data_IF_211405214545
#
_entry.id   IF_211405214545
#
_cell.length_a   1.000
_cell.length_b   1.000
_cell.length_c   1.000
_cell.angle_alpha   90.00
_cell.angle_beta   90.00
_cell.angle_gamma   90.00
#
_symmetry.space_group_name_H-M   'P 1'
#
loop_
_entity.id
_entity.type
_entity.pdbx_description
1 polymer ?
#
# COMPACT_ATOMS: atom_id res chain seq x y z
N UNK A 1 -9.44 -5.17 -22.61
CA UNK A 1 -8.83 -3.79 -22.96
C UNK A 1 -8.65 -3.37 -21.21
N UNK A 2 -7.35 -3.09 -21.04
CA UNK A 2 -6.95 -2.77 -20.30
C UNK A 2 -7.29 -1.05 -20.09
N UNK A 3 -7.95 -0.47 -19.24
CA UNK A 3 -8.59 0.92 -19.13
C UNK A 3 -7.17 1.50 -18.71
N UNK A 4 -6.46 2.22 -19.38
CA UNK A 4 -5.63 2.94 -18.70
C UNK A 4 -6.18 4.32 -18.18
N UNK A 5 -5.73 4.73 -16.88
CA UNK A 5 -6.48 5.69 -15.87
C UNK A 5 -6.19 6.81 -17.34
N UNK A 6 -6.80 8.26 -16.96
CA UNK A 6 -6.31 9.56 -17.45
C UNK A 6 -5.01 9.77 -16.91
N UNK A 7 -3.96 9.86 -17.25
CA UNK A 7 -3.22 10.24 -16.66
C UNK A 7 -2.88 11.98 -15.88
N UNK A 8 -2.71 11.86 -15.20
CA UNK A 8 -2.88 13.65 -14.42
C UNK A 8 -1.60 14.14 -13.58
N UNK A 9 -1.57 15.39 -14.35
CA UNK A 9 -0.04 16.17 -13.99
C UNK A 9 -0.17 16.94 -12.70
N UNK A 10 0.53 17.23 -11.97
CA UNK A 10 0.10 17.51 -10.46
C UNK A 10 1.84 17.75 -9.75
N UNK A 11 1.73 19.03 -9.58
CA UNK A 11 3.13 19.14 -9.17
C UNK A 11 4.79 19.54 -9.58
N UNK A 12 4.19 18.92 -10.46
CA UNK A 12 5.55 18.68 -11.94
C UNK A 12 5.53 16.81 -11.45
N UNK A 13 5.00 16.09 -11.11
CA UNK A 13 4.93 14.90 -11.23
C UNK A 13 4.12 14.84 -12.21
N UNK A 14 3.67 13.21 -12.85
CA UNK A 14 3.10 12.50 -13.58
C UNK A 14 2.21 11.19 -12.96
N UNK A 15 1.13 11.47 -12.39
CA UNK A 15 0.47 10.51 -11.92
C UNK A 15 -0.16 8.96 -12.83
N UNK A 16 -0.16 8.18 -12.95
CA UNK A 16 -1.15 7.07 -14.00
C UNK A 16 -2.68 7.03 -13.84
N UNK A 17 -3.53 7.57 -12.80
CA UNK A 17 -3.98 7.75 -12.49
C UNK A 17 -4.95 8.94 -11.67
N UNK A 18 -6.12 9.08 -11.34
CA UNK A 18 -6.54 10.30 -10.64
C UNK A 18 -6.65 10.06 -9.28
N UNK A 19 -6.89 8.94 -9.26
CA UNK A 19 -6.59 8.39 -7.31
C UNK A 19 -5.07 8.61 -7.16
N UNK A 20 -4.17 8.06 -7.44
CA UNK A 20 -3.04 8.20 -7.10
C UNK A 20 -2.75 10.06 -6.96
N UNK A 21 -3.49 10.91 -8.03
CA UNK A 21 -3.17 12.54 -7.92
C UNK A 21 -3.83 12.58 -6.41
N UNK A 22 -5.52 12.22 -6.58
CA UNK A 22 -5.74 12.96 -5.68
C UNK A 22 -5.22 12.19 -4.00
N UNK A 23 -4.58 11.20 -3.62
CA UNK A 23 -3.96 10.49 -2.62
C UNK A 23 -2.79 11.82 -2.51
N UNK A 24 -1.95 11.54 -3.39
CA UNK A 24 -1.05 12.98 -3.02
C UNK A 24 -1.42 14.17 -2.59
N UNK A 25 -2.15 14.47 -3.28
CA UNK A 25 -2.28 16.00 -2.89
C UNK A 25 -3.07 16.17 -1.92
N UNK A 26 -4.16 15.16 -1.17
CA UNK A 26 -4.40 14.47 0.92
C UNK A 26 -3.74 14.51 1.27
N UNK A 27 -2.70 13.29 1.39
CA UNK A 27 -1.50 12.93 2.08
C UNK A 27 -0.32 12.84 2.35
N UNK A 28 0.31 13.10 0.80
CA UNK A 28 1.50 13.00 0.64
C UNK A 28 2.16 14.22 0.65
N UNK A 29 2.28 15.41 -0.25
CA UNK A 29 2.28 16.57 -0.01
C UNK A 29 2.56 17.36 1.14
N UNK A 30 1.17 17.45 1.65
CA UNK A 30 1.52 18.60 2.86
C UNK A 30 1.75 17.56 4.02
N UNK A 31 2.31 16.40 4.21
CA UNK A 31 2.68 15.46 5.20
C UNK A 31 3.52 16.12 6.20
N UNK A 32 4.60 17.00 5.60
CA UNK A 32 5.78 17.38 6.59
C UNK A 32 6.87 16.19 6.54
N UNK A 33 6.53 15.34 6.00
CA UNK A 33 7.78 14.19 5.85
C UNK A 33 8.25 14.43 4.34
N UNK A 34 9.10 13.50 4.55
CA UNK A 34 10.28 12.97 3.00
C UNK A 34 9.45 12.04 2.37
N UNK A 35 9.16 11.84 1.77
CA UNK A 35 8.40 10.98 0.04
C UNK A 35 9.03 10.98 -1.17
N UNK A 36 8.65 10.03 -1.79
CA UNK A 36 9.39 9.90 -2.83
C UNK A 36 8.27 9.41 -3.66
N UNK A 37 8.18 9.74 -5.05
CA UNK A 37 6.97 9.38 -6.08
C UNK A 37 7.42 9.10 -7.43
N UNK A 38 6.67 7.45 -7.66
CA UNK A 38 7.68 6.52 -8.55
C UNK A 38 8.87 5.98 -8.06
N UNK A 39 9.65 5.68 -7.18
CA UNK A 39 10.85 4.94 -7.16
C UNK A 39 11.09 3.56 -7.37
N UNK A 40 12.02 3.03 -8.23
CA UNK A 40 12.38 1.96 -8.33
C UNK A 40 13.00 1.14 -7.49
N UNK A 41 12.83 0.09 -6.83
CA UNK A 41 13.37 -0.65 -6.11
C UNK A 41 13.26 -1.82 -6.77
N UNK A 42 14.56 -2.80 -6.84
CA UNK A 42 15.26 -3.74 -7.45
C UNK A 42 14.61 -5.14 -6.29
N UNK A 43 13.96 -6.16 -6.86
CA UNK A 43 13.50 -7.34 -6.28
C UNK A 43 14.33 -8.60 -6.14
N UNK A 44 14.69 -8.70 -7.57
CA UNK A 44 15.68 -9.52 -7.72
C UNK A 44 16.26 -9.14 -8.57
N UNK A 45 18.08 -9.31 -8.47
CA UNK A 45 19.15 -8.67 -9.39
C UNK A 45 19.20 -9.76 -10.52
N UNK A 46 19.53 -9.01 -11.80
CA UNK A 46 19.73 -10.14 -12.93
C UNK A 46 21.20 -10.82 -12.49
N UNK A 47 21.65 -12.22 -12.30
CA UNK A 47 22.19 -12.95 -12.77
C UNK A 47 22.14 -14.15 -13.92
N UNK A 48 23.70 -14.81 -13.84
CA UNK A 48 23.99 -15.55 -14.74
C UNK A 48 23.80 -17.01 -14.69
N UNK A 49 22.89 -17.90 -15.24
CA UNK A 49 22.51 -19.09 -15.27
C UNK A 49 23.26 -20.11 -16.47
N UNK A 50 24.49 -20.25 -16.36
CA UNK A 50 25.47 -20.96 -17.67
C UNK A 50 25.96 -20.12 -18.49
N UNK A 51 25.07 -20.37 -19.93
CA UNK A 51 25.27 -19.25 -20.76
C UNK A 51 24.28 -18.06 -21.17
N UNK A 52 23.34 -18.24 -20.33
CA UNK A 52 22.00 -17.10 -20.22
C UNK A 52 22.22 -16.38 -19.28
N UNK A 53 21.36 -15.14 -19.16
CA UNK A 53 21.26 -14.39 -18.43
C UNK A 53 19.97 -13.67 -18.13
N UNK A 54 19.57 -14.12 -16.89
CA UNK A 54 17.99 -13.69 -16.17
C UNK A 54 18.31 -12.70 -15.75
N UNK A 55 17.68 -11.56 -16.62
CA UNK A 55 16.94 -10.30 -16.01
C UNK A 55 16.41 -10.21 -14.71
N UNK A 56 16.68 -8.61 -13.85
CA UNK A 56 16.13 -8.56 -13.00
C UNK A 56 14.70 -7.85 -12.62
N UNK A 57 14.19 -8.30 -11.42
CA UNK A 57 12.65 -8.01 -11.44
C UNK A 57 13.00 -6.58 -10.66
N UNK A 58 12.41 -5.40 -10.93
CA UNK A 58 12.12 -4.43 -10.05
C UNK A 58 10.33 -3.72 -9.55
N UNK A 59 10.34 -3.18 -8.97
CA UNK A 59 9.12 -2.62 -8.38
C UNK A 59 8.58 -1.10 -8.24
N UNK A 60 7.92 -0.75 -8.52
CA UNK A 60 8.12 1.07 -8.59
C UNK A 60 6.53 1.15 -7.76
N UNK A 61 6.58 1.10 -6.61
CA UNK A 61 5.52 1.76 -5.76
C UNK A 61 5.03 3.11 -6.27
N UNK A 62 4.02 3.59 -5.64
CA UNK A 62 3.37 4.97 -5.85
C UNK A 62 3.99 5.64 -5.03
N UNK A 63 3.85 5.44 -4.27
CA UNK A 63 4.74 6.24 -3.04
C UNK A 63 5.65 5.78 -2.07
N UNK A 64 6.44 6.38 -1.91
CA UNK A 64 7.40 5.73 -0.75
C UNK A 64 7.58 7.09 0.49
N UNK A 65 7.21 6.81 1.93
CA UNK A 65 7.69 7.86 2.85
C UNK A 65 8.37 7.49 3.66
N UNK A 66 9.61 8.36 4.17
CA UNK A 66 10.62 8.23 5.08
C UNK A 66 10.81 8.77 6.48
N UNK A 67 10.90 7.90 7.42
CA UNK A 67 10.92 8.52 8.39
C UNK A 67 12.24 9.71 8.51
N UNK A 68 12.47 10.27 10.14
CA UNK A 68 13.56 11.68 10.07
C UNK A 68 14.84 10.64 10.33
N UNK A 69 15.09 9.26 10.21
CA UNK A 69 15.88 8.57 10.08
C UNK A 69 16.43 8.01 9.10
N UNK A 70 15.57 8.65 7.34
CA UNK A 70 15.48 7.66 6.44
C UNK A 70 15.31 6.93 6.37
N UNK A 71 14.84 5.73 7.37
CA UNK A 71 13.90 4.34 7.17
C UNK A 71 12.97 4.79 6.60
N UNK A 72 12.37 3.49 5.78
CA UNK A 72 10.73 3.40 5.20
C UNK A 72 10.13 3.58 5.99
N UNK A 73 8.93 4.25 6.42
CA UNK A 73 8.20 4.37 7.02
C UNK A 73 6.66 3.84 6.37
N UNK A 74 6.49 3.98 5.28
CA UNK A 74 5.00 3.73 4.43
C UNK A 74 5.69 3.42 2.96
N UNK A 75 4.89 2.22 2.49
CA UNK A 75 5.02 2.46 1.12
C UNK A 75 3.45 1.84 0.04
N UNK A 76 3.32 3.07 -0.80
CA UNK A 76 1.91 2.96 -1.15
C UNK A 76 1.92 2.16 -2.19
N UNK A 77 0.56 1.54 -2.31
CA UNK A 77 -0.01 1.00 -3.93
C UNK A 77 -1.03 1.75 -4.12
N UNK A 78 -1.80 2.32 -4.97
CA UNK A 78 -3.10 3.06 -4.98
C UNK A 78 -3.62 2.28 -5.68
N UNK A 79 -4.95 2.11 -5.77
CA UNK A 79 -5.93 0.91 -5.98
C UNK A 79 -7.15 1.15 -6.40
N UNK A 80 -8.14 1.31 -7.45
CA UNK A 80 -9.57 1.67 -7.52
C UNK A 80 -10.60 0.98 -6.20
N UNK A 81 -10.04 -0.03 -5.74
CA UNK A 81 -10.32 -0.60 -4.41
C UNK A 81 -9.53 -1.71 -3.87
N UNK A 82 -9.46 -1.68 -2.35
CA UNK A 82 -8.22 -2.64 -2.16
C UNK A 82 -9.30 -4.09 -1.69
N UNK A 83 -10.43 -4.37 -2.31
CA UNK A 83 -10.78 -5.58 -2.40
C UNK A 83 -10.13 -6.78 -3.25
N UNK A 84 -9.73 -7.35 -2.82
CA UNK A 84 -8.68 -8.84 -4.07
C UNK A 84 -9.11 -9.18 -5.39
N UNK A 85 -10.57 -8.69 -5.99
CA UNK A 85 -10.65 -8.92 -6.88
C UNK A 85 -9.69 -7.91 -8.19
N UNK A 86 -9.49 -7.46 -8.30
CA UNK A 86 -8.63 -6.26 -8.84
C UNK A 86 -7.05 -6.28 -8.66
N UNK A 87 -6.07 -7.05 -7.69
CA UNK A 87 -5.16 -7.46 -7.55
C UNK A 87 -4.78 -8.24 -8.47
N UNK A 88 -3.80 -7.89 -9.68
CA UNK A 88 -2.83 -8.97 -10.65
C UNK A 88 -2.01 -9.77 -9.95
N UNK A 89 -2.00 -10.94 -9.31
CA UNK A 89 -1.08 -12.23 -9.09
C UNK A 89 0.45 -11.78 -9.05
N UNK A 90 0.60 -10.75 -10.89
CA UNK A 90 2.11 -10.90 -10.71
C UNK A 90 2.33 -8.67 -9.86
N UNK A 91 1.41 -8.34 -9.13
CA UNK A 91 1.78 -7.12 -8.53
C UNK A 91 1.67 -7.86 -6.87
N UNK A 92 0.91 -8.75 -6.57
CA UNK A 92 1.10 -9.98 -4.80
C UNK A 92 2.41 -10.18 -4.90
N UNK A 93 2.84 -10.95 -5.89
CA UNK A 93 4.37 -11.26 -6.18
C UNK A 93 5.03 -10.14 -6.05
N UNK A 94 5.04 -9.09 -6.30
CA UNK A 94 6.30 -7.91 -5.94
C UNK A 94 6.14 -7.70 -4.86
N UNK A 95 4.68 -7.43 -4.02
CA UNK A 95 4.52 -6.64 -2.55
C UNK A 95 5.42 -7.67 -1.92
N UNK A 96 5.49 -9.25 -1.83
CA UNK A 96 5.71 -10.34 -0.71
C UNK A 96 7.49 -10.26 -1.00
N UNK A 97 7.96 -10.21 -2.41
CA UNK A 97 9.52 -9.66 -2.81
C UNK A 97 9.83 -8.43 -2.29
N UNK A 98 8.98 -7.66 -2.25
CA UNK A 98 9.34 -6.07 -1.42
C UNK A 98 9.72 -6.26 0.21
N UNK A 99 8.64 -6.58 0.54
CA UNK A 99 8.36 -6.92 1.52
C UNK A 99 9.43 -7.90 2.68
N UNK A 100 9.59 -9.14 2.13
CA UNK A 100 11.02 -9.90 1.99
C UNK A 100 12.14 -9.42 2.44
N UNK A 101 12.53 -8.13 1.42
CA UNK A 101 13.34 -7.78 0.94
C UNK A 101 14.14 -6.46 1.73
N UNK A 102 13.06 -5.57 1.96
CA UNK A 102 13.05 -4.12 2.53
C UNK A 102 12.57 -4.13 3.85
N UNK A 103 11.70 -5.30 4.67
CA UNK A 103 11.43 -5.61 5.84
C UNK A 103 10.16 -4.61 6.13
N UNK A 104 9.55 -3.57 5.17
CA UNK A 104 8.16 -3.05 5.13
C UNK A 104 7.51 -3.44 4.00
N UNK A 105 5.91 -4.06 4.49
CA UNK A 105 4.81 -3.81 3.61
C UNK A 105 4.45 -3.13 2.68
N UNK A 106 4.04 -3.54 1.41
CA UNK A 106 3.15 -3.20 0.57
C UNK A 106 1.98 -2.59 1.12
N UNK A 107 1.71 -1.23 1.22
CA UNK A 107 -0.13 -1.03 1.53
C UNK A 107 -0.58 -0.46 0.75
N UNK A 108 -1.76 -1.65 0.23
CA UNK A 108 -2.45 -1.28 -0.82
C UNK A 108 -3.65 -0.21 -0.56
N UNK A 109 -3.44 0.82 -1.21
CA UNK A 109 -4.93 1.83 -0.37
C UNK A 109 -5.79 2.56 -1.52
N UNK A 110 -6.85 2.83 -1.00
CA UNK A 110 -7.89 3.01 -1.85
C UNK A 110 -8.36 5.09 -0.99
N UNK A 111 -7.98 5.89 -1.85
CA UNK A 111 -8.27 7.02 -1.28
C UNK A 111 -10.09 7.51 -1.73
N UNK A 112 -10.73 8.00 -0.39
CA UNK A 112 -11.98 8.03 -0.47
C UNK A 112 -12.33 9.92 -0.25
N UNK A 113 -13.46 10.04 -0.24
CA UNK A 113 -13.62 11.46 -0.14
C UNK A 113 -12.79 12.06 1.36
N UNK A 114 -13.13 10.95 2.41
CA UNK A 114 -12.60 12.35 3.65
C UNK A 114 -11.26 10.86 4.61
N UNK A 115 -11.28 9.60 3.95
CA UNK A 115 -10.97 8.77 4.33
C UNK A 115 -9.53 7.85 3.36
N UNK A 116 -8.79 7.09 3.58
CA UNK A 116 -8.41 5.70 2.56
C UNK A 116 -8.71 4.92 3.26
N UNK A 117 -8.72 3.77 2.67
CA UNK A 117 -8.78 2.62 3.10
C UNK A 117 -7.28 2.03 2.94
N UNK A 118 -6.75 1.27 4.05
CA UNK A 118 -5.62 0.31 3.86
C UNK A 118 -5.50 -1.04 3.46
N UNK A 119 -4.67 -1.89 3.39
CA UNK A 119 -4.80 -3.57 3.28
C UNK A 119 -3.59 -3.55 3.01
N UNK A 120 -2.81 -4.64 3.64
CA UNK A 120 -1.65 -5.35 3.07
C UNK A 120 -2.18 -7.25 2.30
N UNK A 121 -2.03 -7.17 1.04
CA UNK A 121 -2.23 -7.88 0.35
C UNK A 121 -0.93 -9.18 0.39
N UNK A 122 -1.60 -10.39 0.59
CA UNK A 122 -0.03 -11.46 0.47
C UNK A 122 -0.57 -12.24 1.01
N UNK A 123 -0.85 -12.07 2.51
CA UNK A 123 -1.04 -12.56 3.52
C UNK A 123 -1.79 -14.15 3.67
N UNK A 124 -1.44 -14.97 4.38
CA UNK A 124 -2.47 -16.40 4.39
C UNK A 124 -3.60 -16.52 5.61
N UNK A 125 -3.15 -15.24 6.53
CA UNK A 125 -3.80 -15.52 7.67
C UNK A 125 -4.13 -14.31 7.78
N UNK A 126 -5.60 -14.42 8.16
CA UNK A 126 -6.57 -12.92 8.52
C UNK A 126 -6.05 -12.41 9.77
N UNK A 127 -5.04 -11.68 9.72
CA UNK A 127 -4.56 -10.68 10.95
C UNK A 127 -4.78 -9.85 10.54
N UNK A 128 -4.94 -9.18 9.79
CA UNK A 128 -5.47 -8.17 9.68
C UNK A 128 -6.53 -7.18 10.75
N UNK A 129 -6.85 -6.08 11.44
CA UNK A 129 -7.82 -6.03 12.45
C UNK A 129 -9.18 -5.54 11.47
N UNK A 130 -10.14 -5.94 11.93
CA UNK A 130 -11.41 -5.84 11.10
C UNK A 130 -12.11 -4.74 11.61
N UNK A 131 -11.76 -3.82 10.83
CA UNK A 131 -13.31 -2.37 11.21
C UNK A 131 -14.34 -3.28 11.37
N UNK A 132 -15.64 -2.59 11.94
CA UNK A 132 -17.03 -3.04 12.13
C UNK A 132 -17.75 -1.39 11.26
N UNK A 133 -18.62 -1.66 10.68
CA UNK A 133 -19.27 -0.53 9.88
C UNK A 133 -20.40 -1.09 9.68
N UNK A 134 -20.81 0.24 11.27
CA UNK A 134 -22.67 0.23 10.86
C UNK A 134 -23.29 0.76 9.64
N UNK A 135 -23.87 -0.22 9.20
CA UNK A 135 -24.82 0.58 8.09
C UNK A 135 -26.32 1.81 8.88
N UNK A 136 -26.45 2.24 7.57
CA UNK A 136 -27.71 3.09 8.34
C UNK A 136 -28.70 2.29 8.58
N UNK A 137 -29.04 1.03 8.06
CA UNK A 137 -29.97 0.31 8.59
C UNK A 137 -29.92 -0.21 10.08
N UNK A 138 -28.68 -0.09 10.52
CA UNK A 138 -27.82 -0.63 12.00
C UNK A 138 -26.98 -2.01 11.23
N UNK A 139 -26.93 -2.48 10.68
CA UNK A 139 -26.35 -3.78 10.24
C UNK A 139 -25.28 -3.81 10.13
N UNK A 140 -24.15 -4.27 11.11
CA UNK A 140 -22.54 -4.44 11.27
C UNK A 140 -22.36 -5.08 9.65
N UNK A 141 -21.26 -4.53 9.27
CA UNK A 141 -20.29 -4.33 8.06
C UNK A 141 -18.65 -5.12 8.83
N UNK A 142 -18.67 -6.72 8.74
CA UNK A 142 -17.04 -7.08 8.87
C UNK A 142 -16.58 -6.10 7.68
N UNK A 143 -15.45 -4.99 8.13
CA UNK A 143 -14.38 -5.06 6.49
C UNK A 143 -13.28 -5.35 7.09
N UNK A 144 -12.47 -6.27 5.95
CA UNK A 144 -11.40 -6.25 6.10
C UNK A 144 -10.17 -5.73 5.97
N UNK A 145 -10.14 -4.33 5.88
CA UNK A 145 -9.32 -3.34 5.59
C UNK A 145 -9.24 -2.68 6.88
N UNK A 146 -8.25 -1.48 6.85
CA UNK A 146 -7.91 -0.99 8.17
C UNK A 146 -8.58 0.62 7.45
N UNK A 147 -8.93 1.66 8.08
CA UNK A 147 -9.34 3.32 7.46
C UNK A 147 -8.25 3.94 8.29
N UNK A 148 -7.68 5.40 7.24
CA UNK A 148 -7.30 6.14 7.99
C UNK A 148 -7.28 7.79 7.73
N UNK A 149 -7.37 8.79 8.16
CA UNK A 149 -7.32 9.99 7.68
C UNK A 149 -6.71 10.39 7.61
N UNK A 150 -4.98 10.25 7.98
CA UNK A 150 -3.69 10.73 7.87
C UNK A 150 -2.62 9.57 7.44
N UNK A 151 -1.44 9.81 7.30
CA UNK A 151 -0.17 8.91 7.22
C UNK A 151 0.37 8.79 8.42
N UNK A 152 -0.17 9.06 9.59
CA UNK A 152 0.66 9.15 10.46
C UNK A 152 0.23 8.44 11.84
N UNK A 153 0.70 6.96 11.40
CA UNK A 153 0.36 5.79 11.75
C UNK A 153 1.76 5.32 11.36
N UNK A 154 1.60 4.21 12.54
CA UNK A 154 2.96 3.18 12.32
C UNK A 154 2.12 1.70 11.31
N UNK A 155 3.25 1.21 10.38
CA UNK A 155 2.04 0.34 9.73
C UNK A 155 2.77 -0.77 10.18
N UNK A 156 2.94 -1.39 11.37
CA UNK A 156 2.99 -2.40 12.25
C UNK A 156 1.42 -2.37 13.24
N UNK A 157 0.96 -1.05 13.26
CA UNK A 157 -0.63 -1.96 13.58
C UNK A 157 -1.48 -2.27 12.75
N UNK A 158 -1.13 -2.19 11.41
CA UNK A 158 -1.78 -2.71 10.04
C UNK A 158 -1.60 -4.70 10.38
N UNK A 159 -0.41 -5.12 10.87
CA UNK A 159 0.13 -6.45 11.43
C UNK A 159 -0.85 -6.88 12.70
N UNK A 160 -1.10 -5.55 13.71
CA UNK A 160 -0.94 -6.47 15.09
C UNK A 160 -2.43 -6.38 14.68
N UNK A 161 -3.00 -7.59 15.29
CA UNK A 161 -4.45 -7.26 15.20
C UNK A 161 -4.93 -6.77 16.37
N UNK A 162 -6.22 -6.00 17.34
CA UNK A 162 -6.74 -6.14 18.11
C UNK A 162 -6.37 -6.88 19.10
N UNK A 163 -5.04 -6.33 20.11
CA UNK A 163 -5.08 -7.44 21.14
C UNK A 163 -6.42 -7.36 22.13
N UNK A 164 -7.09 -8.17 21.76
CA UNK A 164 -8.59 -8.80 22.94
C UNK A 164 -7.73 -8.81 24.35
N UNK A 165 -8.13 -7.28 24.81
CA UNK A 165 -7.77 -7.15 25.88
C UNK A 165 -8.10 -8.07 27.44
N UNK A 166 -7.99 -9.43 27.08
CA UNK A 166 -8.17 -10.38 27.71
C UNK A 166 -6.81 -10.82 28.58
N UNK A 167 -5.79 -9.74 29.72
CA UNK A 167 -4.97 -10.44 30.41
C UNK A 167 -5.79 -11.37 30.94
N UNK A 168 -4.88 -12.27 30.98
CA UNK A 168 -4.97 -13.76 31.33
C UNK A 168 -4.36 -13.80 32.75
N UNK A 169 -5.45 -13.30 33.69
CA UNK A 169 -4.48 -13.37 35.22
C UNK A 169 -4.55 -15.08 35.19
#
# INVERSE_FOLDING_TARGET
MKHYGRKVKLDGYTFDSAKEASFYAAYIKNSGKEYAVHPQYELLPIFDAGMVRVGAIYYHPDFVVYGPDKSIEHVYDVKTSVDYKGADPSAQLRFKLFWRKYGVPVEVVTPLRSYFKVKILGTTTKTQPMHQRIKRDGTIVKDYYDIKTSIDYKVEELLEGERDGKQRG
#
